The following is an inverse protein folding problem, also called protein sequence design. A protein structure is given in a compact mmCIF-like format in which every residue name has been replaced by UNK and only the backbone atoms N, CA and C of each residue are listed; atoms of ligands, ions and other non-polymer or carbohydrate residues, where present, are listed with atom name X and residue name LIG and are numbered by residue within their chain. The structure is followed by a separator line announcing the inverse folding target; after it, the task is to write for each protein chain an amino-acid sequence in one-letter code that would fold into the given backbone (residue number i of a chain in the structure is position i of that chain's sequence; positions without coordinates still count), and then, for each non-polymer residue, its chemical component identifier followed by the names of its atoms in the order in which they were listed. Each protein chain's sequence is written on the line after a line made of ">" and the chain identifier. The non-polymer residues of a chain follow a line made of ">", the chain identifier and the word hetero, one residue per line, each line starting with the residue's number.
data_IF_486638169910
#
_entry.id   IF_486638169910
#
_cell.length_a   1.000
_cell.length_b   1.000
_cell.length_c   1.000
_cell.angle_alpha   90.00
_cell.angle_beta   90.00
_cell.angle_gamma   90.00
#
_symmetry.space_group_name_H-M   'P 1'
#
loop_
_entity.id
_entity.type
_entity.pdbx_description
1 polymer ?
#
# COMPACT_ATOMS: atom_id res chain seq x y z
N UNK A 1 -1.16 0.09 10.51
CA UNK A 1 -0.32 -0.93 10.94
C UNK A 1 1.27 0.53 10.62
N UNK A 2 1.07 -0.16 8.87
CA UNK A 2 2.23 0.00 8.36
C UNK A 2 3.27 1.95 9.38
N UNK A 3 2.15 2.69 9.17
CA UNK A 3 2.69 4.22 10.11
C UNK A 3 2.57 4.31 11.48
N UNK A 4 2.12 3.04 12.09
CA UNK A 4 2.17 2.98 13.63
C UNK A 4 3.61 2.33 13.59
N UNK A 5 4.01 1.67 13.78
CA UNK A 5 5.14 0.28 13.75
C UNK A 5 6.47 1.31 13.18
N UNK A 6 6.21 2.50 12.74
CA UNK A 6 7.38 3.51 11.87
C UNK A 6 7.27 4.82 12.75
N UNK A 7 6.35 5.08 13.74
CA UNK A 7 6.37 6.08 14.65
C UNK A 7 7.30 6.60 15.28
N UNK A 8 8.04 7.41 15.66
CA UNK A 8 9.31 7.75 16.41
C UNK A 8 8.71 6.99 17.92
N UNK A 9 7.30 7.34 18.52
CA UNK A 9 6.81 7.30 19.73
C UNK A 9 6.28 5.71 19.78
N UNK A 10 6.13 4.75 18.81
CA UNK A 10 5.76 3.55 18.94
C UNK A 10 6.60 2.43 18.07
N UNK A 11 7.91 2.77 18.10
CA UNK A 11 9.09 2.41 17.07
C UNK A 11 9.15 0.73 17.80
N UNK A 12 9.11 -0.17 17.05
CA UNK A 12 9.09 -1.47 17.38
C UNK A 12 10.69 -2.25 16.88
N UNK A 13 11.54 -3.01 17.13
CA UNK A 13 12.36 -4.29 16.37
C UNK A 13 12.20 -5.33 15.65
N UNK A 14 10.32 -5.05 15.44
CA UNK A 14 9.55 -5.99 14.56
C UNK A 14 8.94 -5.08 13.33
N UNK A 15 9.03 -3.98 13.27
CA UNK A 15 8.85 -2.79 12.21
C UNK A 15 8.70 -3.58 10.63
N UNK A 16 9.71 -3.84 10.37
CA UNK A 16 9.93 -4.63 8.84
C UNK A 16 9.27 -5.94 8.91
N UNK A 17 8.85 -7.21 9.82
CA UNK A 17 7.47 -7.60 9.93
C UNK A 17 7.07 -7.68 9.65
N UNK A 18 6.03 -6.57 10.40
CA UNK A 18 4.75 -6.20 10.58
C UNK A 18 4.54 -5.56 8.98
N UNK A 19 5.76 -4.90 8.50
CA UNK A 19 4.86 -4.09 7.14
C UNK A 19 4.90 -5.49 6.28
N UNK A 20 5.96 -6.24 6.26
CA UNK A 20 5.97 -7.38 5.26
C UNK A 20 4.41 -8.24 5.32
N UNK A 21 4.25 -8.53 6.87
CA UNK A 21 2.75 -9.65 7.32
C UNK A 21 1.66 -8.75 6.81
N UNK A 22 1.60 -7.57 6.52
CA UNK A 22 0.55 -6.48 6.41
C UNK A 22 0.65 -6.41 4.65
N UNK A 23 1.54 -6.25 4.18
CA UNK A 23 1.44 -6.63 2.50
C UNK A 23 1.08 -7.79 2.15
N UNK A 24 1.52 -9.26 2.80
CA UNK A 24 1.25 -10.23 2.53
C UNK A 24 0.01 -10.79 2.95
N UNK A 25 -1.34 -10.09 4.00
CA UNK A 25 -2.81 -10.32 4.24
C UNK A 25 -3.56 -9.35 3.22
N UNK A 26 -2.77 -8.38 2.68
CA UNK A 26 -3.63 -7.39 1.74
C UNK A 26 -3.53 -8.31 0.42
N UNK A 27 -2.37 -9.18 0.27
CA UNK A 27 -2.46 -9.95 -1.23
C UNK A 27 -3.46 -11.46 -1.30
N UNK A 28 -3.60 -11.57 -0.10
CA UNK A 28 -4.14 -12.77 0.27
C UNK A 28 -5.89 -12.44 0.15
N UNK A 29 -6.03 -11.08 0.08
CA UNK A 29 -7.30 -10.78 0.15
C UNK A 29 -7.82 -10.00 -1.10
N UNK A 30 -6.84 -9.31 -1.80
CA UNK A 30 -6.87 -8.80 -3.09
C UNK A 30 -6.65 -9.14 -4.42
N UNK A 31 -5.63 -10.12 -4.74
CA UNK A 31 -5.36 -10.97 -5.54
C UNK A 31 -6.45 -11.34 -6.51
N UNK A 32 -7.78 -11.97 -6.28
CA UNK A 32 -8.76 -12.19 -6.88
C UNK A 32 -9.50 -10.95 -7.31
N UNK A 33 -9.16 -9.92 -6.66
CA UNK A 33 -10.08 -8.97 -7.63
C UNK A 33 -9.50 -8.03 -8.36
N UNK A 34 -8.22 -7.21 -8.38
CA UNK A 34 -7.34 -6.86 -8.74
C UNK A 34 -5.73 -7.24 -9.42
N UNK A 35 -5.53 -8.53 -8.42
CA UNK A 35 -3.79 -8.68 -8.72
C UNK A 35 -3.29 -8.95 -7.48
N UNK A 36 -3.63 -7.25 -6.82
CA UNK A 36 -2.58 -6.28 -5.72
C UNK A 36 -1.77 -5.91 -6.63
N UNK A 37 -1.90 -4.92 -6.94
CA UNK A 37 -0.71 -3.65 -6.92
C UNK A 37 -0.59 -2.89 -5.83
N UNK A 38 -1.47 -2.03 -5.00
CA UNK A 38 -0.71 -1.46 -4.11
C UNK A 38 0.34 -1.04 -3.83
N UNK A 39 0.91 -0.53 -4.95
CA UNK A 39 2.13 0.17 -5.27
C UNK A 39 2.62 0.56 -6.88
N UNK A 40 2.41 1.12 -7.35
CA UNK A 40 2.58 2.27 -8.76
C UNK A 40 4.12 1.61 -8.84
N UNK A 41 4.71 1.27 -8.96
CA UNK A 41 6.35 0.91 -9.55
C UNK A 41 6.14 -0.55 -9.52
N UNK A 42 5.29 -1.39 -9.30
CA UNK A 42 5.20 -2.84 -8.95
C UNK A 42 4.22 -3.19 -10.56
N UNK A 43 3.57 -1.91 -10.37
CA UNK A 43 2.57 -2.00 -11.73
C UNK A 43 3.05 -1.52 -13.16
N UNK A 44 3.73 -0.63 -13.06
CA UNK A 44 4.49 0.29 -13.83
C UNK A 44 5.57 -0.84 -14.81
N UNK A 45 6.03 -1.46 -14.09
CA UNK A 45 6.86 -2.83 -14.50
C UNK A 45 6.30 -3.39 -15.86
N UNK A 46 5.46 -4.28 -15.19
CA UNK A 46 5.19 -5.74 -15.46
C UNK A 46 4.11 -4.69 -16.82
N UNK A 47 3.36 -3.90 -16.84
CA UNK A 47 2.61 -3.12 -18.21
C UNK A 47 3.49 -2.86 -19.19
N UNK A 48 4.20 -2.27 -19.04
CA UNK A 48 5.30 -1.97 -19.70
C UNK A 48 5.43 -3.21 -20.83
N UNK A 49 5.69 -4.16 -20.19
CA UNK A 49 5.86 -5.83 -20.54
C UNK A 49 4.92 -5.81 -21.71
N UNK A 50 3.55 -6.11 -20.77
CA UNK A 50 3.00 -7.03 -20.76
C UNK A 50 1.82 -5.83 -22.30
N UNK A 51 2.02 -4.97 -22.23
CA UNK A 51 1.13 -3.93 -23.12
C UNK A 51 -0.30 -4.00 -22.79
N UNK A 52 -1.20 -3.44 -24.13
CA UNK A 52 -2.23 -3.71 -24.46
C UNK A 52 -3.30 -3.11 -23.12
N UNK A 53 -3.86 -3.80 -22.82
CA UNK A 53 -5.18 -3.53 -21.54
C UNK A 53 -4.54 -3.16 -20.48
N UNK A 54 -3.37 -3.69 -19.94
CA UNK A 54 -2.23 -3.49 -18.68
C UNK A 54 -1.78 -2.07 -18.80
N UNK A 55 -1.82 -1.13 -20.13
CA UNK A 55 -1.28 0.03 -19.49
C UNK A 55 -2.60 0.94 -19.68
N UNK A 56 -3.56 0.10 -20.63
CA UNK A 56 -5.03 1.07 -20.57
C UNK A 56 -5.75 1.53 -19.18
N UNK A 57 -5.03 0.23 -18.21
CA UNK A 57 -5.85 0.71 -16.81
C UNK A 57 -4.51 0.56 -15.91
N UNK A 58 -3.53 1.21 -16.50
CA UNK A 58 -2.47 1.58 -15.26
C UNK A 58 -2.25 2.55 -14.61
N UNK A 59 -3.25 3.37 -15.36
CA UNK A 59 -3.62 4.99 -14.18
C UNK A 59 -4.26 4.77 -13.30
N UNK A 60 -5.00 3.62 -13.01
CA UNK A 60 -5.69 3.28 -11.99
C UNK A 60 -5.28 2.40 -10.73
N UNK A 61 -4.08 1.95 -11.01
CA UNK A 61 -2.43 1.32 -10.30
C UNK A 61 -2.18 2.47 -10.04
N UNK A 62 -2.15 4.31 -10.81
CA UNK A 62 -1.17 4.92 -9.80
C UNK A 62 -2.00 5.61 -9.25
N UNK A 63 -3.32 6.25 -9.21
CA UNK A 63 -4.34 7.26 -8.81
C UNK A 63 -4.60 6.41 -7.26
N UNK A 64 -5.35 5.06 -6.94
CA UNK A 64 -5.95 4.75 -6.59
C UNK A 64 -4.92 4.31 -4.90
N UNK A 65 -3.59 3.69 -5.23
CA UNK A 65 -2.36 3.72 -4.10
C UNK A 65 -2.35 4.93 -3.71
N UNK A 66 -2.15 6.32 -4.23
CA UNK A 66 -1.56 7.42 -3.85
C UNK A 66 -2.60 7.74 -3.10
N UNK A 67 -4.33 7.92 -3.45
CA UNK A 67 -5.23 8.36 -2.50
C UNK A 67 -5.07 8.11 -1.26
N UNK A 68 -5.42 6.40 -1.59
CA UNK A 68 -5.25 5.45 -0.65
C UNK A 68 -3.99 5.58 0.43
N UNK A 69 -2.73 6.21 0.12
CA UNK A 69 -1.78 6.19 0.70
C UNK A 69 -1.72 7.85 1.66
N UNK A 70 -2.22 8.87 1.00
CA UNK A 70 -2.70 10.26 1.28
C UNK A 70 -3.31 10.18 2.38
N UNK A 71 -4.76 9.51 2.32
CA UNK A 71 -5.67 9.64 3.39
C UNK A 71 -5.21 8.42 4.50
N UNK A 72 -4.33 7.98 4.34
CA UNK A 72 -3.50 6.99 5.53
C UNK A 72 -2.72 8.00 5.94
N UNK A 73 -1.95 8.52 5.77
CA UNK A 73 -0.97 9.39 6.15
C UNK A 73 -1.64 10.57 6.98
N UNK A 74 -2.76 11.68 6.05
CA UNK A 74 -3.53 12.09 6.85
C UNK A 74 -4.21 11.91 7.87
N UNK A 75 -4.62 10.87 7.96
CA UNK A 75 -5.32 9.79 9.37
C UNK A 75 -4.23 9.79 10.60
N UNK A 76 -3.04 9.49 10.42
CA UNK A 76 -1.79 9.02 11.18
C UNK A 76 -1.31 10.59 11.87
N UNK A 77 -1.37 11.57 10.38
CA UNK A 77 -1.16 12.64 11.16
C UNK A 77 -2.16 13.47 11.95
N UNK A 78 -3.17 12.96 11.98
CA UNK A 78 -4.77 13.76 12.96
C UNK A 78 -4.84 12.97 13.93
N UNK A 79 -3.84 12.20 13.93
CA UNK A 79 -3.87 11.09 15.58
C UNK A 79 -4.88 9.82 15.60
N UNK A 80 -5.72 9.76 14.68
CA UNK A 80 -6.23 8.68 14.53
C UNK A 80 -6.43 7.51 15.09
N UNK A 81 -4.86 6.64 15.28
CA UNK A 81 -4.72 5.94 15.48
C UNK A 81 -3.45 6.04 16.91
N UNK A 82 -3.62 7.12 17.62
CA UNK A 82 -2.97 7.24 18.71
C UNK A 82 -4.44 6.70 19.53
N UNK A 83 -4.34 6.23 20.81
CA UNK A 83 -5.22 6.25 21.28
C UNK A 83 -4.83 7.10 22.78
N UNK A 84 -5.53 7.57 23.34
CA UNK A 84 -5.56 8.11 24.43
C UNK A 84 -4.48 7.46 25.67
#
# INVERSE_FOLDING_TARGET
>A
MILGVTNAKHTTAFAGLIIGLTLAGIHFAMIPVTGTSVNPARSIGPALFSGGAALGQLWLFIVAPLIGGAIAGIAAKAGVFEKD
#
